data_IF_377719449017
#
_entry.id   IF_377719449017
#
_cell.length_a   1.000
_cell.length_b   1.000
_cell.length_c   1.000
_cell.angle_alpha   90.00
_cell.angle_beta   90.00
_cell.angle_gamma   90.00
#
_symmetry.space_group_name_H-M   'P 1'
#
loop_
_entity.id
_entity.type
_entity.pdbx_description
1 polymer ?
#
# COMPACT_ATOMS: atom_id res chain seq x y z
N UNK A 1 -30.63 -3.10 -29.33
CA UNK A 1 -30.31 -4.05 -27.84
C UNK A 1 -29.23 -4.17 -28.28
N UNK A 2 -28.29 -3.12 -27.82
CA UNK A 2 -26.71 -3.51 -28.83
C UNK A 2 -26.03 -3.99 -28.59
N UNK A 3 -25.39 -5.57 -28.67
CA UNK A 3 -24.78 -6.46 -28.59
C UNK A 3 -23.13 -5.60 -28.49
N UNK A 4 -22.37 -5.24 -27.54
CA UNK A 4 -21.27 -4.48 -27.72
C UNK A 4 -20.37 -5.62 -27.41
N UNK A 5 -19.64 -6.41 -28.21
CA UNK A 5 -18.73 -7.90 -27.71
C UNK A 5 -17.74 -7.50 -26.66
N UNK A 6 -17.14 -6.19 -26.12
CA UNK A 6 -16.40 -5.78 -25.38
C UNK A 6 -16.81 -5.98 -23.73
N UNK A 7 -17.60 -6.63 -23.27
CA UNK A 7 -18.41 -6.49 -22.39
C UNK A 7 -17.96 -7.78 -21.33
N UNK A 8 -16.78 -8.07 -21.47
CA UNK A 8 -16.23 -9.56 -20.58
C UNK A 8 -15.28 -9.05 -19.39
N UNK A 9 -14.72 -8.05 -19.51
CA UNK A 9 -13.58 -7.17 -19.19
C UNK A 9 -14.32 -7.30 -17.02
N UNK A 10 -13.51 -7.87 -16.13
CA UNK A 10 -13.98 -7.48 -15.20
C UNK A 10 -12.61 -6.82 -14.32
N UNK A 11 -12.96 -6.54 -13.15
CA UNK A 11 -11.80 -6.20 -12.16
C UNK A 11 -12.32 -7.08 -11.26
N UNK A 12 -10.99 -8.08 -10.88
CA UNK A 12 -11.13 -9.09 -9.60
C UNK A 12 -11.04 -8.46 -8.39
N UNK A 13 -11.12 -7.79 -7.46
CA UNK A 13 -10.53 -7.51 -6.12
C UNK A 13 -10.39 -9.09 -5.13
N UNK A 14 -9.72 -9.00 -4.58
CA UNK A 14 -9.70 -10.09 -3.10
C UNK A 14 -8.77 -9.37 -2.31
N UNK A 15 -9.32 -9.53 -1.09
CA UNK A 15 -8.98 -9.11 -0.03
C UNK A 15 -9.02 -10.05 1.18
N UNK A 16 -7.54 -10.92 1.95
CA UNK A 16 -7.68 -11.40 2.80
C UNK A 16 -7.34 -10.73 4.31
N UNK A 17 -7.98 -11.51 5.06
CA UNK A 17 -8.14 -10.88 6.62
C UNK A 17 -7.35 -11.60 7.28
N UNK A 18 -7.00 -11.22 8.69
CA UNK A 18 -6.50 -11.94 9.69
C UNK A 18 -7.69 -12.67 10.67
N UNK A 19 -7.06 -13.67 11.45
CA UNK A 19 -7.94 -14.01 12.24
C UNK A 19 -8.75 -13.24 13.25
N UNK A 20 -8.26 -11.71 13.24
CA UNK A 20 -9.30 -10.76 14.18
C UNK A 20 -10.33 -10.67 13.19
N UNK A 21 -10.55 -10.23 12.01
CA UNK A 21 -10.95 -10.23 10.81
C UNK A 21 -10.76 -8.84 10.14
N UNK A 22 -9.17 -8.32 10.53
CA UNK A 22 -8.50 -7.25 9.72
C UNK A 22 -7.90 -7.24 8.22
N UNK A 23 -8.65 -6.90 7.42
CA UNK A 23 -7.69 -6.67 6.23
C UNK A 23 -6.15 -6.55 6.32
N UNK A 24 -5.75 -7.60 6.00
CA UNK A 24 -3.99 -7.19 5.96
C UNK A 24 -3.19 -7.58 4.22
N UNK A 25 -4.39 -7.85 3.66
CA UNK A 25 -3.99 -8.04 2.17
C UNK A 25 -4.95 -7.39 1.15
N UNK A 26 -4.79 -6.79 -0.44
CA UNK A 26 -5.66 -6.28 -1.10
C UNK A 26 -4.53 -6.26 -2.27
N UNK A 27 -5.39 -7.33 -3.26
CA UNK A 27 -5.07 -7.69 -4.59
C UNK A 27 -6.16 -7.17 -5.82
N UNK A 28 -5.66 -6.56 -6.43
CA UNK A 28 -6.67 -5.85 -7.49
C UNK A 28 -5.93 -6.32 -8.94
N UNK A 29 -6.80 -7.09 -9.72
CA UNK A 29 -6.31 -7.30 -11.34
C UNK A 29 -7.48 -6.66 -12.35
N UNK A 30 -6.88 -6.00 -13.09
CA UNK A 30 -7.59 -5.44 -14.07
C UNK A 30 -6.61 -5.73 -15.68
N UNK A 31 -7.68 -7.22 -15.92
CA UNK A 31 -7.04 -7.98 -17.39
C UNK A 31 -7.40 -6.34 -18.37
N UNK A 32 -7.94 -6.13 -18.58
CA UNK A 32 -8.36 -5.19 -19.51
C UNK A 32 -7.03 -4.47 -19.79
N UNK A 33 -7.05 -3.19 -18.93
CA UNK A 33 -5.67 -2.73 -18.27
C UNK A 33 -4.49 -3.18 -18.69
N UNK A 34 -4.05 -4.66 -18.30
CA UNK A 34 -3.13 -5.35 -18.03
C UNK A 34 -2.48 -5.02 -16.63
N UNK A 35 -3.01 -4.17 -15.56
CA UNK A 35 -2.68 -3.58 -13.86
C UNK A 35 -3.16 -4.17 -13.13
N UNK A 36 -1.57 -4.84 -12.42
CA UNK A 36 -1.86 -5.07 -10.75
C UNK A 36 -1.84 -4.35 -9.84
N UNK A 37 -2.64 -4.45 -8.99
CA UNK A 37 -2.68 -3.15 -7.57
C UNK A 37 -1.82 -4.12 -6.42
N UNK A 38 -0.99 -4.53 -5.63
CA UNK A 38 -1.21 -5.25 -4.23
C UNK A 38 -0.90 -4.12 -3.23
N UNK A 39 -2.04 -4.19 -2.06
CA UNK A 39 -1.74 -3.60 -0.90
C UNK A 39 -1.32 -4.54 0.29
N UNK A 40 -0.25 -4.28 1.34
CA UNK A 40 0.29 -5.51 1.86
C UNK A 40 0.30 -4.16 3.41
N UNK A 41 -0.42 -5.00 4.74
CA UNK A 41 -0.42 -4.42 5.54
C UNK A 41 0.04 -5.05 7.08
N UNK A 42 1.30 -4.64 7.25
CA UNK A 42 1.38 -5.53 8.60
C UNK A 42 0.87 -4.40 9.76
N UNK A 43 0.04 -5.37 10.76
CA UNK A 43 -0.37 -4.60 12.01
C UNK A 43 -0.10 -4.87 13.25
N UNK A 44 0.02 -3.89 14.26
CA UNK A 44 0.38 -4.63 15.44
C UNK A 44 -0.81 -5.35 15.91
N UNK A 45 -0.94 -6.00 17.44
CA UNK A 45 -1.81 -6.70 17.92
C UNK A 45 -3.00 -5.68 18.01
N UNK A 46 -3.14 -4.69 18.66
CA UNK A 46 -4.22 -4.05 18.49
C UNK A 46 -4.90 -3.32 17.49
N UNK A 47 -4.13 -3.47 16.03
CA UNK A 47 -4.36 -3.42 14.42
C UNK A 47 -4.10 -2.01 13.86
N UNK A 48 -2.93 -1.35 14.93
CA UNK A 48 -2.34 -0.40 14.18
C UNK A 48 -1.26 -0.66 12.91
N UNK A 49 -1.61 -0.05 12.06
CA UNK A 49 -0.17 -0.15 11.22
C UNK A 49 1.02 0.18 11.23
N UNK A 50 1.98 -0.69 11.57
CA UNK A 50 3.50 -0.53 11.51
C UNK A 50 3.94 -0.48 9.91
N UNK A 51 3.45 -0.88 9.10
CA UNK A 51 4.03 -1.26 7.70
C UNK A 51 2.59 -1.26 6.87
N UNK A 52 2.99 -0.69 5.40
CA UNK A 52 2.57 -0.94 4.41
C UNK A 52 3.08 -0.86 2.86
N UNK A 53 2.95 -2.00 2.46
CA UNK A 53 3.93 -2.48 1.17
C UNK A 53 2.83 -2.14 0.01
N UNK A 54 3.06 -1.09 -0.95
CA UNK A 54 2.01 -0.77 -2.04
C UNK A 54 2.68 -1.72 -3.33
N UNK A 55 2.13 -2.34 -4.52
CA UNK A 55 2.86 -2.42 -5.14
C UNK A 55 1.92 -2.25 -6.49
N UNK A 56 2.25 -1.14 -7.10
CA UNK A 56 1.47 -0.99 -8.94
C UNK A 56 2.27 -2.01 -9.77
N UNK A 57 1.67 -3.13 -10.72
CA UNK A 57 2.35 -3.66 -11.85
C UNK A 57 1.71 -3.27 -13.19
N UNK A 58 2.14 -3.11 -14.08
CA UNK A 58 1.74 -2.89 -15.35
C UNK A 58 2.55 -3.26 -16.26
N UNK A 59 2.56 -4.83 -16.75
CA UNK A 59 3.29 -5.10 -17.97
C UNK A 59 4.77 -5.69 -17.10
N UNK A 60 5.80 -4.91 -17.54
CA UNK A 60 6.99 -5.30 -17.10
C UNK A 60 7.40 -3.86 -15.87
N UNK A 61 6.99 -3.34 -15.79
CA UNK A 61 6.89 -2.22 -14.90
C UNK A 61 5.86 -2.22 -13.89
N UNK A 62 7.14 -2.10 -12.58
CA UNK A 62 6.53 -2.29 -10.97
C UNK A 62 6.98 -0.99 -10.10
N UNK A 63 5.99 -0.17 -9.97
CA UNK A 63 6.41 0.21 -8.50
C UNK A 63 5.61 0.23 -6.96
N UNK A 64 6.69 0.57 -6.49
CA UNK A 64 6.46 -0.01 -4.81
C UNK A 64 6.75 1.16 -3.86
N UNK A 65 5.97 1.28 -3.17
CA UNK A 65 5.42 2.14 -2.46
C UNK A 65 5.26 1.42 -1.00
N UNK A 66 6.54 1.60 0.37
CA UNK A 66 6.59 1.46 1.33
C UNK A 66 6.17 2.12 2.05
N UNK A 67 6.16 2.71 3.28
CA UNK A 67 4.96 3.43 4.34
C UNK A 67 5.43 2.45 5.52
N UNK A 68 6.41 3.21 6.14
CA UNK A 68 7.04 2.73 7.96
C UNK A 68 6.48 3.61 8.80
N UNK A 69 5.29 3.13 9.92
CA UNK A 69 4.55 3.97 10.65
C UNK A 69 5.40 3.75 12.49
N UNK A 70 5.46 4.77 13.00
CA UNK A 70 6.09 5.13 14.30
C UNK A 70 4.65 5.48 15.55
N UNK A 71 4.78 4.45 16.25
CA UNK A 71 3.82 5.73 16.96
C UNK A 71 4.47 5.74 18.78
N UNK A 72 3.61 6.98 19.56
CA UNK A 72 3.92 7.13 20.83
C UNK A 72 3.17 5.85 21.95
N UNK A 73 3.60 5.79 23.41
CA UNK A 73 2.87 4.67 23.87
C UNK A 73 1.25 5.25 24.28
N UNK A 74 1.11 6.37 23.63
CA UNK A 74 -0.69 6.52 24.16
C UNK A 74 -1.41 6.39 22.57
N UNK A 75 -0.15 5.95 21.61
CA UNK A 75 -1.18 5.29 20.03
C UNK A 75 -1.21 6.55 19.02
N UNK A 76 -0.24 7.53 19.33
CA UNK A 76 -0.26 8.78 18.53
C UNK A 76 0.64 8.47 17.46
N UNK A 77 0.29 8.94 16.27
CA UNK A 77 1.25 8.35 15.18
C UNK A 77 2.38 9.58 15.37
N UNK A 78 4.17 9.33 15.25
CA UNK A 78 5.08 9.72 15.73
C UNK A 78 5.42 10.29 14.60
N UNK A 79 6.15 9.26 13.28
CA UNK A 79 6.70 9.53 12.35
C UNK A 79 6.16 8.58 11.31
N UNK A 80 5.73 8.98 9.97
CA UNK A 80 5.72 8.37 8.80
C UNK A 80 6.34 8.39 7.77
N UNK A 81 7.52 7.93 7.44
CA UNK A 81 8.21 7.43 6.43
C UNK A 81 7.62 6.41 4.77
N UNK A 82 7.54 7.30 4.08
CA UNK A 82 7.42 6.90 2.55
C UNK A 82 8.84 7.29 1.76
N UNK A 83 8.66 5.44 1.28
CA UNK A 83 9.85 5.11 0.31
C UNK A 83 9.36 4.42 -1.07
N UNK A 84 9.55 5.42 -2.31
CA UNK A 84 9.02 4.69 -3.67
C UNK A 84 10.45 4.63 -4.17
N UNK A 85 10.54 3.24 -4.77
CA UNK A 85 11.40 2.67 -5.93
C UNK A 85 10.81 1.55 -7.06
N UNK A 86 11.36 0.60 -6.86
CA UNK A 86 10.60 -0.87 -8.28
C UNK A 86 10.26 -1.99 -7.66
N UNK A 87 10.46 -2.74 -8.23
CA UNK A 87 10.09 -4.17 -7.66
C UNK A 87 10.85 -4.70 -7.52
N UNK A 88 12.61 -4.58 -7.51
CA UNK A 88 13.62 -4.49 -6.42
C UNK A 88 13.28 -3.86 -4.91
N UNK A 89 13.04 -3.02 -4.72
CA UNK A 89 12.42 -2.93 -3.54
C UNK A 89 12.51 -3.79 -2.14
N UNK A 90 13.06 -3.89 -1.35
CA UNK A 90 13.23 -4.72 0.05
C UNK A 90 11.61 -4.31 0.57
N UNK A 91 11.84 -5.27 1.83
CA UNK A 91 10.92 -4.56 2.83
C UNK A 91 11.39 -3.65 3.52
N UNK A 92 12.53 -2.30 3.91
CA UNK A 92 12.58 -1.30 4.35
C UNK A 92 13.13 -0.30 3.39
N UNK A 93 12.87 0.84 4.00
CA UNK A 93 13.06 2.22 3.82
C UNK A 93 15.23 2.43 3.89
N UNK A 94 15.64 2.02 2.90
CA UNK A 94 17.06 2.07 2.77
C UNK A 94 17.31 3.43 2.14
N UNK A 95 17.98 3.65 2.77
CA UNK A 95 18.71 5.77 2.44
C UNK A 95 19.34 5.56 0.40
N UNK A 96 19.09 4.35 -0.01
CA UNK A 96 20.13 4.47 -1.11
C UNK A 96 18.95 4.03 -2.72
N UNK A 97 18.05 4.15 -2.77
CA UNK A 97 17.49 3.03 -3.49
C UNK A 97 15.93 3.54 -3.76
N UNK A 98 15.50 4.41 -2.79
CA UNK A 98 14.16 5.38 -3.23
C UNK A 98 14.27 6.83 -2.33
N UNK A 99 13.44 7.69 -3.24
CA UNK A 99 13.63 9.02 -2.32
C UNK A 99 12.41 8.88 -1.66
N UNK A 100 13.22 9.02 -0.12
CA UNK A 100 11.99 9.01 0.89
C UNK A 100 11.50 10.40 1.53
N UNK A 101 10.66 10.20 1.31
CA UNK A 101 9.63 11.59 1.89
C UNK A 101 9.15 11.29 3.50
N UNK A 102 9.78 11.79 4.00
CA UNK A 102 9.97 12.15 5.66
C UNK A 102 8.59 13.13 5.37
N UNK A 103 7.45 12.58 5.91
CA UNK A 103 6.49 13.83 6.42
C UNK A 103 6.59 14.01 7.60
N UNK A 104 7.02 15.30 7.76
CA UNK A 104 7.84 16.13 9.02
C UNK A 104 6.04 16.57 9.68
N UNK A 105 6.34 16.21 10.99
CA UNK A 105 4.84 16.41 12.07
C UNK A 105 4.25 18.49 11.43
N UNK A 106 3.27 17.57 10.75
CA UNK A 106 2.64 19.27 10.58
C UNK A 106 1.58 19.46 11.78
N UNK A 107 2.42 20.55 12.59
CA UNK A 107 1.73 21.32 13.80
C UNK A 107 0.28 21.20 13.50
N UNK A 108 -0.06 20.91 14.48
CA UNK A 108 -1.83 20.40 14.89
C UNK A 108 -1.87 21.70 15.49
N UNK A 109 -1.62 23.16 14.93
CA UNK A 109 -2.35 24.48 15.34
C UNK A 109 -3.70 24.18 15.48
N UNK A 110 -4.39 23.58 16.70
CA UNK A 110 -5.66 23.89 17.14
C UNK A 110 -5.83 26.02 16.93
N UNK A 111 -6.95 26.36 16.89
CA UNK A 111 -7.10 27.76 17.09
C UNK A 111 -6.87 28.11 19.22
#
# INVERSE_FOLDING_TARGET
MDNDPTTNDWITTLTYYDKKGRAVYSYSENDYLGTTDIMETQLDFIGKPLKTRTSHIRGANTIVALDDFTYDHMGRLLSQTQCIGDGTMGDSCEAGMGTSVTSGNLPFQAP
#
